data_IF_277542741379
#
_entry.id   IF_277542741379
#
_cell.length_a   1.000
_cell.length_b   1.000
_cell.length_c   1.000
_cell.angle_alpha   90.00
_cell.angle_beta   90.00
_cell.angle_gamma   90.00
#
_symmetry.space_group_name_H-M   'P 1'
#
loop_
_entity.id
_entity.type
_entity.pdbx_description
1 polymer ?
#
# COMPACT_ATOMS: atom_id res chain seq x y z
N UNK A 1 11.07 -45.97 -20.83
CA UNK A 1 10.06 -45.14 -21.53
C UNK A 1 10.16 -45.41 -23.23
N UNK A 2 9.33 -45.70 -23.82
CA UNK A 2 9.88 -45.40 -24.91
C UNK A 2 9.82 -43.94 -25.41
N UNK A 3 10.13 -43.52 -26.91
CA UNK A 3 9.97 -42.31 -27.37
C UNK A 3 8.51 -41.90 -27.69
N UNK A 4 7.70 -43.01 -28.23
CA UNK A 4 6.68 -42.91 -28.48
C UNK A 4 5.83 -42.26 -26.77
N UNK A 5 6.01 -43.12 -25.87
CA UNK A 5 5.21 -42.55 -24.56
C UNK A 5 6.15 -40.80 -23.98
N UNK A 6 7.21 -40.75 -24.30
CA UNK A 6 7.06 -39.41 -24.02
C UNK A 6 6.67 -38.49 -25.01
N UNK A 7 6.74 -39.00 -26.20
CA UNK A 7 6.05 -37.61 -27.11
C UNK A 7 4.34 -37.62 -26.56
N UNK A 8 3.99 -38.61 -25.97
CA UNK A 8 2.71 -38.84 -25.75
C UNK A 8 2.04 -37.94 -24.55
N UNK A 9 3.11 -37.65 -23.71
CA UNK A 9 3.07 -36.67 -22.16
C UNK A 9 3.59 -35.67 -22.54
N UNK A 10 4.15 -35.05 -23.55
CA UNK A 10 4.01 -34.10 -23.73
C UNK A 10 3.13 -33.18 -24.63
N UNK A 11 2.45 -34.02 -25.71
CA UNK A 11 1.55 -33.80 -25.85
C UNK A 11 -0.07 -33.64 -24.98
N UNK A 12 -0.22 -33.94 -24.00
CA UNK A 12 -0.89 -34.02 -23.00
C UNK A 12 -0.93 -33.31 -22.05
N UNK A 13 0.68 -32.69 -21.86
CA UNK A 13 0.51 -31.68 -21.01
C UNK A 13 0.56 -30.60 -21.46
N UNK A 14 0.92 -30.28 -22.91
CA UNK A 14 0.61 -29.01 -23.92
C UNK A 14 -1.05 -28.64 -24.18
N UNK A 15 -1.56 -30.10 -24.08
CA UNK A 15 -2.78 -29.65 -23.93
C UNK A 15 -3.94 -29.73 -22.71
N UNK A 16 -3.01 -29.77 -21.54
CA UNK A 16 -3.45 -29.55 -20.34
C UNK A 16 -3.00 -28.02 -19.98
N UNK A 17 -1.61 -27.77 -20.40
CA UNK A 17 -1.66 -26.07 -20.11
C UNK A 17 -2.36 -25.13 -21.05
N UNK A 18 -2.38 -25.76 -22.18
CA UNK A 18 -3.84 -24.93 -23.03
C UNK A 18 -5.09 -24.74 -22.49
N UNK A 19 -5.52 -25.74 -22.07
CA UNK A 19 -7.08 -25.50 -21.95
C UNK A 19 -7.23 -24.66 -20.45
N UNK A 20 -5.81 -25.06 -19.65
CA UNK A 20 -5.57 -23.89 -18.10
C UNK A 20 -5.81 -22.57 -18.69
N UNK A 21 -4.73 -21.94 -19.80
CA UNK A 21 -4.44 -20.69 -19.95
C UNK A 21 -6.02 -20.69 -20.58
N UNK A 22 -6.46 -21.00 -21.87
CA UNK A 22 -7.81 -20.74 -22.15
C UNK A 22 -8.68 -20.45 -20.77
N UNK A 23 -9.17 -21.31 -20.15
CA UNK A 23 -10.16 -21.20 -18.91
C UNK A 23 -9.19 -20.15 -18.00
N UNK A 24 -8.66 -19.91 -17.88
CA UNK A 24 -7.87 -18.56 -17.28
C UNK A 24 -8.17 -17.43 -17.56
N UNK A 25 -8.02 -17.14 -19.42
CA UNK A 25 -8.45 -16.20 -20.30
C UNK A 25 -9.79 -16.01 -20.00
N UNK A 26 -10.62 -17.11 -20.16
CA UNK A 26 -12.29 -16.63 -20.16
C UNK A 26 -13.09 -16.34 -19.05
N UNK A 27 -11.80 -16.73 -17.63
CA UNK A 27 -12.44 -16.27 -16.33
C UNK A 27 -11.68 -15.10 -15.88
N UNK A 28 -10.93 -14.27 -16.94
CA UNK A 28 -10.92 -13.24 -16.29
C UNK A 28 -11.46 -11.93 -17.66
N UNK A 29 -12.13 -12.44 -18.82
CA UNK A 29 -12.79 -12.06 -19.39
C UNK A 29 -14.38 -12.01 -18.54
N UNK A 30 -15.08 -12.83 -18.24
CA UNK A 30 -16.35 -13.00 -17.95
C UNK A 30 -16.01 -12.24 -16.32
N UNK A 31 -15.10 -12.36 -15.25
CA UNK A 31 -14.98 -11.88 -14.13
C UNK A 31 -13.95 -11.03 -14.29
N UNK A 32 -14.37 -9.44 -14.45
CA UNK A 32 -13.15 -8.46 -14.72
C UNK A 32 -12.75 -8.38 -13.09
N UNK A 33 -11.47 -8.34 -12.71
CA UNK A 33 -10.57 -8.06 -10.91
C UNK A 33 -11.08 -7.17 -10.57
N UNK A 34 -11.37 -6.00 -11.10
CA UNK A 34 -12.08 -4.88 -10.84
C UNK A 34 -13.45 -5.14 -9.87
N UNK A 35 -14.28 -5.73 -10.38
CA UNK A 35 -15.40 -6.19 -9.80
C UNK A 35 -15.47 -7.14 -8.42
N UNK A 36 -14.53 -8.16 -8.29
CA UNK A 36 -14.34 -8.66 -7.85
C UNK A 36 -13.76 -8.16 -6.46
N UNK A 37 -13.06 -6.77 -6.56
CA UNK A 37 -12.25 -6.26 -5.32
C UNK A 37 -13.53 -5.13 -5.01
N UNK A 38 -14.57 -4.41 -6.18
CA UNK A 38 -15.39 -3.72 -5.43
C UNK A 38 -16.80 -4.25 -5.33
N UNK A 39 -16.90 -6.00 -4.80
CA UNK A 39 -17.72 -6.24 -4.30
C UNK A 39 -17.30 -7.05 -2.75
N UNK A 40 -16.06 -6.99 -2.71
CA UNK A 40 -15.52 -6.71 -1.53
C UNK A 40 -15.45 -5.69 -0.96
N UNK A 41 -16.02 -4.50 -1.27
CA UNK A 41 -15.52 -3.18 -0.80
C UNK A 41 -16.41 -3.16 0.79
N UNK A 42 -15.84 -3.60 1.90
CA UNK A 42 -15.86 -2.90 3.15
C UNK A 42 -17.52 -3.56 3.61
N UNK A 43 -17.32 -4.68 4.81
CA UNK A 43 -18.14 -4.68 5.63
C UNK A 43 -18.11 -4.13 6.75
N UNK A 44 -17.00 -3.07 7.16
CA UNK A 44 -17.00 -2.63 7.93
C UNK A 44 -15.72 -1.95 7.56
N UNK A 45 -16.12 -0.26 7.55
CA UNK A 45 -15.44 1.16 7.97
C UNK A 45 -14.79 1.64 9.14
N UNK A 46 -15.17 0.78 10.37
CA UNK A 46 -14.72 1.44 11.25
C UNK A 46 -13.78 0.49 11.90
N UNK A 47 -12.49 1.23 12.35
CA UNK A 47 -11.19 0.54 12.82
C UNK A 47 -11.65 -0.05 14.40
N UNK A 48 -12.16 0.75 15.11
CA UNK A 48 -12.75 0.51 16.38
C UNK A 48 -13.84 -0.58 16.20
N UNK A 49 -14.68 -0.96 15.83
CA UNK A 49 -15.85 -1.76 15.22
C UNK A 49 -15.13 -3.06 15.47
N UNK A 50 -14.26 -2.82 13.97
CA UNK A 50 -13.75 -3.96 13.29
C UNK A 50 -12.66 -4.77 14.53
N UNK A 51 -12.01 -3.99 15.57
CA UNK A 51 -11.24 -4.56 16.45
C UNK A 51 -12.29 -5.10 17.80
N UNK A 52 -13.48 -4.89 17.49
CA UNK A 52 -14.24 -5.75 18.64
C UNK A 52 -14.78 -6.77 18.00
N UNK A 53 -14.56 -7.15 16.41
CA UNK A 53 -15.10 -8.20 15.41
C UNK A 53 -14.16 -9.10 15.46
N UNK A 54 -12.77 -8.60 15.35
CA UNK A 54 -11.84 -9.63 15.47
C UNK A 54 -11.38 -10.27 16.29
N UNK A 55 -11.53 -9.39 17.72
CA UNK A 55 -11.01 -9.87 18.98
C UNK A 55 -9.34 -10.04 19.05
N UNK A 56 -8.61 -11.23 18.82
CA UNK A 56 -7.23 -10.93 19.24
C UNK A 56 -6.49 -11.29 17.89
N UNK A 57 -7.26 -10.98 16.50
CA UNK A 57 -7.08 -11.43 14.99
C UNK A 57 -6.40 -9.98 14.34
N UNK A 58 -6.47 -9.31 15.41
CA UNK A 58 -6.14 -7.49 14.66
C UNK A 58 -5.10 -7.42 13.85
N UNK A 59 -4.01 -8.22 14.17
CA UNK A 59 -2.81 -8.12 13.29
C UNK A 59 -3.21 -8.87 11.80
N UNK A 60 -4.09 -10.05 11.78
CA UNK A 60 -4.11 -10.77 10.77
C UNK A 60 -5.04 -10.37 9.80
N UNK A 61 -5.93 -9.26 10.36
CA UNK A 61 -7.18 -8.63 9.93
C UNK A 61 -6.18 -6.91 9.34
N UNK A 62 -5.94 -6.96 9.95
CA UNK A 62 -4.28 -5.54 8.91
C UNK A 62 -3.57 -6.16 7.78
N UNK A 63 -3.06 -7.54 8.12
CA UNK A 63 -2.56 -7.85 6.84
C UNK A 63 -3.89 -7.94 5.84
N UNK A 64 -4.84 -8.35 5.96
CA UNK A 64 -5.94 -8.80 4.67
C UNK A 64 -6.32 -7.24 4.01
N UNK A 65 -6.25 -6.56 5.24
CA UNK A 65 -6.67 -4.96 4.99
C UNK A 65 -5.87 -4.29 4.13
N UNK A 66 -4.25 -4.89 4.88
CA UNK A 66 -3.07 -4.44 3.77
C UNK A 66 -2.89 -4.54 2.26
N UNK A 67 -3.18 -6.34 2.64
CA UNK A 67 -3.12 -6.91 0.80
C UNK A 67 -4.12 -6.00 0.32
N UNK A 68 -5.49 -5.73 0.49
CA UNK A 68 -6.60 -5.14 -0.28
C UNK A 68 -6.06 -3.63 -0.60
N UNK A 69 -5.88 -3.14 -0.09
CA UNK A 69 -5.01 -1.91 -0.48
C UNK A 69 -3.72 -1.85 -1.32
N UNK A 70 -2.86 -3.06 -1.27
CA UNK A 70 -2.19 -2.98 -2.45
C UNK A 70 -2.88 -3.24 -3.71
N UNK A 71 -3.74 -4.34 -3.46
CA UNK A 71 -4.57 -4.39 -4.57
C UNK A 71 -5.31 -3.96 -5.70
N UNK A 72 -6.06 -2.66 -4.75
CA UNK A 72 -6.90 -1.47 -5.03
C UNK A 72 -5.72 -0.40 -5.69
N UNK A 73 -4.86 -0.25 -5.01
CA UNK A 73 -3.57 0.73 -5.97
C UNK A 73 -2.99 -0.16 -6.88
N UNK A 74 -2.92 -1.54 -7.25
CA UNK A 74 -2.25 -1.84 -8.46
C UNK A 74 -3.77 -2.06 -9.26
N UNK A 75 -4.93 -1.74 -8.81
CA UNK A 75 -5.61 -2.32 -9.72
C UNK A 75 -6.49 -1.25 -10.70
N UNK A 76 -6.10 0.30 -9.94
CA UNK A 76 -6.50 1.71 -10.30
C UNK A 76 -5.13 1.95 -11.00
N UNK A 77 -3.86 1.47 -10.65
CA UNK A 77 -2.82 2.12 -11.80
C UNK A 77 -2.48 1.41 -12.90
N UNK A 78 -3.27 0.53 -13.06
CA UNK A 78 -3.44 -0.52 -14.60
C UNK A 78 -4.53 -0.02 -15.35
N UNK A 79 -5.70 0.35 -14.36
CA UNK A 79 -6.68 0.97 -15.16
C UNK A 79 -6.52 1.74 -15.75
N UNK A 80 -6.70 1.86 -17.50
CA UNK A 80 -6.92 3.66 -18.26
C UNK A 80 -7.29 5.11 -16.93
N UNK A 81 -6.46 5.79 -17.48
CA UNK A 81 -6.55 7.09 -17.09
C UNK A 81 -8.15 7.79 -16.41
N UNK A 82 -9.26 7.59 -17.42
CA UNK A 82 -10.46 8.01 -16.59
C UNK A 82 -10.88 6.92 -15.92
N UNK A 83 -10.53 5.12 -15.43
CA UNK A 83 -11.19 4.85 -14.56
C UNK A 83 -10.56 4.98 -13.14
N UNK A 84 -9.52 5.38 -13.46
CA UNK A 84 -8.55 5.60 -11.54
C UNK A 84 -9.16 6.31 -10.88
N UNK A 85 -9.88 5.77 -9.66
CA UNK A 85 -10.52 6.64 -8.43
C UNK A 85 -9.76 6.92 -7.29
N UNK A 86 -9.05 5.96 -7.13
CA UNK A 86 -8.24 5.41 -5.36
C UNK A 86 -8.83 6.02 -4.24
N UNK A 87 -10.22 5.97 -4.76
CA UNK A 87 -10.99 6.55 -3.38
C UNK A 87 -11.33 5.93 -1.66
N UNK A 88 -10.81 4.35 -2.54
CA UNK A 88 -10.37 3.51 -0.88
C UNK A 88 -8.96 3.67 -0.49
N UNK A 89 -8.63 3.82 -1.36
CA UNK A 89 -7.25 3.84 -0.41
C UNK A 89 -6.67 3.83 0.86
N UNK A 90 -6.87 5.28 1.17
CA UNK A 90 -6.99 5.68 2.39
C UNK A 90 -7.81 5.16 3.30
N UNK A 91 -9.15 5.10 3.18
CA UNK A 91 -9.55 4.14 4.19
C UNK A 91 -8.98 2.83 4.23
N UNK A 92 -8.61 2.65 3.51
CA UNK A 92 -8.42 0.64 3.59
C UNK A 92 -7.25 0.97 4.61
N UNK A 93 -5.83 1.96 4.56
CA UNK A 93 -4.78 2.18 5.12
C UNK A 93 -4.81 2.72 6.35
N UNK A 94 -6.30 3.54 6.64
CA UNK A 94 -6.60 4.08 7.63
C UNK A 94 -6.84 3.17 9.08
N UNK A 95 -7.96 2.11 8.42
CA UNK A 95 -8.59 0.50 8.94
C UNK A 95 -7.14 -0.37 9.53
N UNK A 96 -6.27 -0.54 8.08
CA UNK A 96 -5.06 -1.30 8.57
C UNK A 96 -4.01 -0.92 10.10
N UNK A 97 -4.30 0.50 9.58
CA UNK A 97 -3.23 1.02 10.84
C UNK A 97 -3.65 0.85 11.84
N UNK A 98 -5.37 1.62 12.15
CA UNK A 98 -6.24 1.09 13.32
C UNK A 98 -6.60 -0.01 13.77
N UNK A 99 -6.34 -1.15 12.83
CA UNK A 99 -5.71 -2.40 13.73
C UNK A 99 -4.61 -2.72 14.12
N UNK A 100 -3.37 -2.52 13.42
CA UNK A 100 -2.11 -2.77 13.80
C UNK A 100 -1.13 -1.28 14.06
N UNK A 101 -1.26 -0.67 15.11
CA UNK A 101 -0.24 0.82 15.33
C UNK A 101 1.15 0.46 15.01
N UNK A 102 1.20 -0.82 14.74
CA UNK A 102 2.67 -0.85 14.87
C UNK A 102 3.49 -1.64 13.79
N UNK A 103 2.36 -1.62 12.68
CA UNK A 103 2.40 -2.03 11.23
C UNK A 103 2.89 -0.96 10.35
N UNK A 104 4.52 -0.80 10.62
CA UNK A 104 4.97 0.05 9.93
C UNK A 104 5.27 0.49 8.44
N UNK A 105 5.16 -0.84 8.02
CA UNK A 105 5.31 -0.77 6.72
C UNK A 105 3.87 0.07 5.57
N UNK A 106 2.53 -0.04 6.55
CA UNK A 106 1.32 0.32 6.06
C UNK A 106 1.73 1.31 6.15
N UNK A 107 2.01 2.42 6.88
CA UNK A 107 2.18 4.02 7.30
C UNK A 107 3.59 4.44 5.89
N UNK A 108 4.35 3.55 6.14
CA UNK A 108 5.24 4.22 5.08
C UNK A 108 5.24 4.06 3.42
N UNK A 109 4.59 3.01 3.12
CA UNK A 109 4.29 3.05 2.00
C UNK A 109 2.94 3.33 1.51
N UNK A 110 1.57 2.97 1.97
CA UNK A 110 0.58 3.65 2.21
C UNK A 110 0.91 5.24 1.66
N UNK A 111 1.63 5.70 2.84
CA UNK A 111 2.04 7.58 2.15
C UNK A 111 2.28 7.93 1.15
N UNK A 112 3.52 6.69 0.46
CA UNK A 112 4.31 6.80 -0.61
C UNK A 112 2.72 6.80 -1.80
N UNK A 113 1.91 5.92 -1.31
CA UNK A 113 0.76 5.34 -2.64
C UNK A 113 0.05 6.74 -2.45
N UNK A 114 -0.42 7.18 -1.27
CA UNK A 114 -1.11 8.13 -1.19
C UNK A 114 -0.94 9.80 -2.36
N UNK A 115 0.60 9.97 -1.61
CA UNK A 115 1.39 11.06 -1.88
C UNK A 115 1.83 11.12 -3.93
N UNK A 116 1.97 9.61 -4.16
CA UNK A 116 2.43 10.17 -5.67
C UNK A 116 1.22 10.46 -6.22
N UNK A 117 1.52 11.22 -7.44
CA UNK A 117 1.18 12.15 -8.58
C UNK A 117 -0.06 11.20 -9.31
N UNK A 118 -1.00 12.27 -9.66
CA UNK A 118 -2.33 11.28 -10.61
C UNK A 118 -1.71 10.68 -12.09
N UNK A 119 -0.44 10.75 -12.31
CA UNK A 119 0.26 9.90 -13.40
C UNK A 119 0.41 8.69 -12.75
N UNK A 120 0.43 8.06 -11.41
CA UNK A 120 1.32 7.29 -10.73
C UNK A 120 0.26 6.79 -9.42
N UNK A 121 -0.30 7.62 -9.33
CA UNK A 121 -1.39 7.27 -7.62
C UNK A 121 -2.22 8.02 -7.23
N UNK A 122 -2.85 8.75 -6.09
CA UNK A 122 -3.51 9.29 -5.74
C UNK A 122 -3.47 10.53 -5.68
N UNK A 123 -2.59 11.31 -5.80
CA UNK A 123 -2.02 12.77 -5.69
C UNK A 123 -2.72 13.38 -4.65
N UNK A 124 -2.63 12.65 -3.15
CA UNK A 124 -3.03 12.94 -2.01
C UNK A 124 -2.25 12.68 -0.97
N UNK A 125 -1.42 14.24 -1.16
CA UNK A 125 -0.39 14.32 -0.15
C UNK A 125 -0.55 15.03 1.37
N UNK A 126 -1.89 15.42 1.47
CA UNK A 126 -2.32 15.92 2.26
C UNK A 126 -3.25 14.59 3.50
N UNK A 127 -3.75 13.31 2.55
CA UNK A 127 -3.81 12.22 2.95
C UNK A 127 -2.41 11.27 3.63
N UNK A 128 -1.54 11.34 3.01
CA UNK A 128 -0.28 11.02 3.37
C UNK A 128 0.42 11.64 4.46
N UNK A 129 0.60 12.41 4.71
CA UNK A 129 0.63 13.64 6.04
C UNK A 129 0.13 12.93 7.32
N UNK A 130 -1.45 12.85 7.02
CA UNK A 130 -2.11 12.58 8.18
C UNK A 130 -1.76 10.90 8.82
N UNK A 131 -1.92 10.06 7.60
CA UNK A 131 -1.67 8.85 7.69
C UNK A 131 -0.18 8.66 8.42
N UNK A 132 0.98 9.47 8.15
CA UNK A 132 2.21 9.31 8.86
C UNK A 132 2.23 10.07 10.60
N UNK A 133 1.56 11.29 10.62
CA UNK A 133 1.05 11.64 11.68
C UNK A 133 0.25 10.70 12.44
N UNK A 134 -0.79 10.09 12.21
CA UNK A 134 -1.10 8.84 12.86
C UNK A 134 0.15 7.96 13.57
N UNK A 135 0.91 7.59 12.74
CA UNK A 135 1.96 6.56 12.93
C UNK A 135 3.06 7.31 14.04
N UNK A 136 3.38 8.29 13.88
CA UNK A 136 3.78 9.26 15.03
C UNK A 136 3.30 9.21 16.51
N UNK A 137 1.81 9.59 16.42
CA UNK A 137 1.18 8.69 17.26
C UNK A 137 0.92 7.82 18.23
N UNK A 138 0.91 6.96 17.20
CA UNK A 138 1.58 5.37 17.77
C UNK A 138 2.76 5.28 17.88
N UNK A 139 3.81 5.43 17.17
CA UNK A 139 5.11 5.10 17.70
C UNK A 139 5.87 6.95 17.56
N UNK A 140 5.83 7.50 18.80
CA UNK A 140 6.50 8.54 18.76
C UNK A 140 7.91 9.07 18.53
N UNK A 141 8.95 7.65 18.81
CA UNK A 141 10.22 7.72 18.31
C UNK A 141 10.81 7.55 16.86
N UNK A 142 9.81 7.07 16.48
CA UNK A 142 10.46 6.27 15.10
C UNK A 142 10.34 7.67 13.73
N UNK A 143 11.62 8.12 13.86
CA UNK A 143 12.47 8.79 13.06
C UNK A 143 11.97 8.37 11.35
N UNK A 144 11.45 7.46 10.77
CA UNK A 144 11.12 6.98 9.57
C UNK A 144 10.03 7.88 9.26
N UNK A 145 8.86 8.21 10.06
CA UNK A 145 7.71 8.80 9.65
C UNK A 145 7.88 10.06 9.61
N UNK A 146 8.73 10.76 10.41
CA UNK A 146 9.13 12.34 9.83
C UNK A 146 9.92 12.31 9.20
N UNK A 147 10.89 11.41 8.35
CA UNK A 147 11.40 11.02 7.48
C UNK A 147 10.27 11.49 6.03
N UNK A 148 9.86 10.85 6.14
CA UNK A 148 8.84 10.14 5.17
C UNK A 148 7.83 11.52 4.70
N UNK A 149 7.19 11.89 6.24
CA UNK A 149 6.62 13.69 6.17
C UNK A 149 7.75 14.53 4.90
N UNK A 150 9.04 14.53 5.77
CA UNK A 150 9.58 15.93 4.99
C UNK A 150 10.04 15.68 3.88
N UNK A 151 9.88 13.86 2.94
CA UNK A 151 9.78 13.28 1.41
C UNK A 151 8.25 13.96 0.71
N UNK A 152 7.06 13.89 1.32
CA UNK A 152 5.96 14.63 0.74
C UNK A 152 6.04 16.03 0.70
N UNK A 153 6.76 16.71 1.65
CA UNK A 153 6.70 17.76 1.41
C UNK A 153 7.76 18.34 0.40
N UNK A 154 8.90 18.05 0.50
CA UNK A 154 10.09 18.11 -0.99
C UNK A 154 9.56 18.06 -2.17
N UNK A 155 9.31 16.55 -2.18
CA UNK A 155 8.82 16.19 -3.55
C UNK A 155 7.12 16.44 -4.18
N UNK A 156 6.00 16.19 -3.04
CA UNK A 156 5.09 16.76 -3.80
C UNK A 156 4.79 18.43 -3.31
N UNK A 157 4.39 18.57 -2.72
CA UNK A 157 4.33 20.04 -1.97
C UNK A 157 5.41 21.15 -2.54
N UNK A 158 6.57 20.86 -2.72
CA UNK A 158 7.87 21.24 -2.84
C UNK A 158 8.18 22.79 -1.96
N UNK A 159 7.15 22.55 -0.80
CA UNK A 159 7.57 23.48 0.46
C UNK A 159 9.02 22.64 0.86
N UNK A 160 10.27 23.23 0.65
CA UNK A 160 11.37 23.36 1.13
C UNK A 160 11.78 24.03 2.52
N UNK A 161 10.67 24.57 3.17
CA UNK A 161 11.12 25.03 4.70
C UNK A 161 10.18 23.74 5.45
N UNK A 162 9.30 23.30 5.38
CA UNK A 162 8.85 22.49 5.94
C UNK A 162 9.34 21.23 5.90
N UNK A 163 9.75 20.89 4.26
CA UNK A 163 10.83 19.52 4.64
C UNK A 163 12.17 19.53 5.05
N UNK A 164 12.72 20.77 5.19
CA UNK A 164 13.80 20.94 6.02
C UNK A 164 13.54 21.29 7.52
N UNK A 165 12.31 21.44 8.16
CA UNK A 165 11.90 21.36 9.61
C UNK A 165 11.91 19.94 10.00
N UNK A 166 10.86 19.00 9.37
CA UNK A 166 11.10 17.80 8.99
C UNK A 166 12.12 16.39 9.25
N UNK A 167 13.09 17.22 8.50
CA UNK A 167 14.25 16.25 8.31
C UNK A 167 14.71 16.68 9.77
N UNK A 168 14.67 17.55 10.32
CA UNK A 168 15.58 17.80 11.45
C UNK A 168 15.11 17.15 12.52
N UNK A 169 13.76 17.14 12.93
CA UNK A 169 13.14 16.84 13.96
C UNK A 169 13.44 14.87 13.49
N UNK A 170 13.57 14.79 12.38
CA UNK A 170 13.73 13.04 11.89
C UNK A 170 15.28 13.03 12.69
N UNK A 171 16.07 13.86 12.43
CA UNK A 171 17.40 13.53 13.18
C UNK A 171 17.71 13.61 14.25
N UNK A 172 16.77 13.75 14.78
CA UNK A 172 16.80 14.61 16.38
C UNK A 172 15.95 12.76 17.02
N UNK A 173 15.50 12.17 16.11
CA UNK A 173 14.95 10.95 16.96
C UNK A 173 16.02 9.58 17.47
N UNK A 174 15.62 9.02 18.23
CA UNK A 174 16.17 7.82 18.87
C UNK A 174 16.33 6.52 17.15
N UNK A 175 17.69 6.30 17.21
CA UNK A 175 17.96 5.37 16.21
C UNK A 175 18.00 5.99 14.38
N UNK A 176 17.89 7.29 14.55
CA UNK A 176 18.18 7.89 13.40
C UNK A 176 19.67 7.66 12.92
N UNK A 177 19.99 7.70 11.71
CA UNK A 177 21.39 7.82 10.95
C UNK A 177 22.19 8.92 11.70
N UNK A 178 23.90 8.25 12.22
CA UNK A 178 24.27 9.10 13.04
C UNK A 178 25.08 10.48 12.68
N UNK A 179 25.05 10.31 11.06
CA UNK A 179 25.04 10.82 9.95
C UNK A 179 24.46 12.17 9.94
N UNK A 180 23.50 12.05 10.36
CA UNK A 180 21.71 12.81 10.12
C UNK A 180 21.90 14.29 10.79
N UNK A 181 22.27 13.98 11.97
CA UNK A 181 22.44 15.57 12.97
C UNK A 181 23.29 15.89 13.04
N UNK A 182 24.22 15.77 12.19
CA UNK A 182 25.61 16.54 11.63
C UNK A 182 25.00 17.72 10.02
N UNK A 183 23.94 16.56 9.47
CA UNK A 183 23.33 17.90 8.75
C UNK A 183 22.08 19.00 8.98
N UNK A 184 23.44 19.61 9.61
CA UNK A 184 23.05 21.42 9.66
C UNK A 184 22.66 22.24 8.15
N UNK A 185 21.49 21.77 7.40
CA UNK A 185 21.12 22.06 6.36
C UNK A 185 21.17 23.60 6.47
N UNK A 186 21.84 24.44 6.49
CA UNK A 186 22.23 26.08 6.05
C UNK A 186 21.03 26.33 5.10
N UNK A 187 19.56 26.50 5.38
CA UNK A 187 18.91 27.69 5.07
C UNK A 187 19.04 28.53 4.84
#
# INVERSE_FOLDING_TARGET
MTRAGIAGALLLAAVSLGAAVALQAARDARYPREQALERAVMYVRSGPALRRIVLSFDALAADVYWIRALQHYGGDRRAAQSGRRYELLYPLLDITTSLDPYFTIAYRFGAIFLAEPYSGGAGRPDQAVALLRKGIAAQPTKWQYFHDIAFVHYWQLRDMHAAAKWFRMAAEQPGAPTGWSRLRLRC
#
